data_IF_052675330285
#
_entry.id   IF_052675330285
#
_cell.length_a   1.000
_cell.length_b   1.000
_cell.length_c   1.000
_cell.angle_alpha   90.00
_cell.angle_beta   90.00
_cell.angle_gamma   90.00
#
_symmetry.space_group_name_H-M   'P 1'
#
loop_
_entity.id
_entity.type
_entity.pdbx_description
1 polymer ?
#
# COMPACT_ATOMS: atom_id res chain seq x y z
N UNK A 1 -24.68 30.00 -41.25
CA UNK A 1 -25.13 30.67 -39.73
C UNK A 1 -25.91 29.46 -39.41
N UNK A 2 -27.37 29.45 -39.76
CA UNK A 2 -27.94 28.55 -39.36
C UNK A 2 -28.30 27.48 -39.14
N UNK A 3 -27.02 26.36 -39.98
CA UNK A 3 -27.13 24.96 -39.62
C UNK A 3 -26.12 24.65 -38.82
N UNK A 4 -25.17 25.69 -37.75
CA UNK A 4 -24.04 25.93 -36.75
C UNK A 4 -25.42 26.18 -35.41
N UNK A 5 -26.01 26.72 -35.78
CA UNK A 5 -27.31 27.19 -34.45
C UNK A 5 -27.84 25.89 -34.29
N UNK A 6 -28.42 25.44 -35.24
CA UNK A 6 -29.22 24.09 -35.06
C UNK A 6 -28.54 22.81 -34.70
N UNK A 7 -26.95 22.45 -34.97
CA UNK A 7 -26.41 21.72 -34.19
C UNK A 7 -25.92 21.74 -32.84
N UNK A 8 -25.45 22.96 -32.56
CA UNK A 8 -25.82 23.58 -30.73
C UNK A 8 -27.18 22.96 -30.48
N UNK A 9 -27.61 23.37 -31.18
CA UNK A 9 -28.95 23.08 -30.13
C UNK A 9 -29.55 21.78 -29.61
N UNK A 10 -29.11 20.43 -30.84
CA UNK A 10 -29.05 19.31 -30.82
C UNK A 10 -28.09 18.55 -30.22
N UNK A 11 -26.91 19.18 -30.10
CA UNK A 11 -26.00 18.84 -28.48
C UNK A 11 -26.44 19.21 -27.73
N UNK A 12 -27.18 20.34 -27.58
CA UNK A 12 -27.48 20.78 -26.19
C UNK A 12 -28.53 19.98 -25.53
N UNK A 13 -29.50 19.81 -26.18
CA UNK A 13 -30.92 18.54 -26.41
C UNK A 13 -30.01 17.29 -25.98
N UNK A 14 -29.08 16.45 -26.59
CA UNK A 14 -28.16 15.39 -26.33
C UNK A 14 -27.57 15.62 -24.86
N UNK A 15 -26.94 16.55 -24.65
CA UNK A 15 -26.49 17.08 -23.35
C UNK A 15 -27.23 16.65 -22.04
N UNK A 16 -28.53 17.26 -22.23
CA UNK A 16 -29.51 17.62 -21.21
C UNK A 16 -29.87 16.25 -20.99
N UNK A 17 -30.68 15.65 -22.06
CA UNK A 17 -31.41 14.07 -22.08
C UNK A 17 -29.95 13.21 -21.68
N UNK A 18 -28.95 13.04 -21.68
CA UNK A 18 -27.68 12.57 -20.66
C UNK A 18 -27.68 13.07 -19.46
N UNK A 19 -28.28 14.08 -18.95
CA UNK A 19 -28.37 13.86 -17.45
C UNK A 19 -28.97 13.17 -16.69
N UNK A 20 -30.28 13.09 -17.29
CA UNK A 20 -31.08 11.75 -16.51
C UNK A 20 -30.30 10.29 -16.52
N UNK A 21 -29.18 10.29 -16.91
CA UNK A 21 -28.79 8.69 -16.92
C UNK A 21 -27.81 9.02 -15.99
N UNK A 22 -28.00 8.82 -14.55
CA UNK A 22 -26.80 8.42 -13.34
C UNK A 22 -26.43 7.35 -12.90
N UNK A 23 -25.46 7.31 -11.85
CA UNK A 23 -24.72 6.39 -11.29
C UNK A 23 -25.93 6.15 -9.86
N UNK A 24 -26.13 5.40 -9.53
CA UNK A 24 -27.06 5.15 -8.15
C UNK A 24 -25.64 5.25 -6.93
N UNK A 25 -26.40 5.72 -5.88
CA UNK A 25 -25.56 5.56 -4.66
C UNK A 25 -23.85 6.95 -4.41
N UNK A 26 -24.27 7.77 -5.46
CA UNK A 26 -23.46 8.89 -4.77
C UNK A 26 -24.16 10.03 -5.12
N UNK A 27 -25.52 10.25 -4.87
CA UNK A 27 -26.41 11.44 -5.06
C UNK A 27 -26.34 12.29 -3.73
N UNK A 28 -25.87 11.36 -2.73
CA UNK A 28 -26.06 11.94 -1.76
C UNK A 28 -24.97 10.80 -0.45
N UNK A 29 -23.93 11.75 -0.11
CA UNK A 29 -23.30 11.16 1.17
C UNK A 29 -23.73 10.80 2.24
N UNK A 30 -23.34 9.88 2.91
CA UNK A 30 -23.93 9.52 4.59
C UNK A 30 -23.25 9.84 5.35
N UNK A 31 -23.99 10.40 6.30
CA UNK A 31 -22.67 11.32 7.64
C UNK A 31 -21.92 10.00 8.16
N UNK A 32 -20.59 10.22 7.94
CA UNK A 32 -19.74 9.49 8.73
C UNK A 32 -19.19 8.99 10.35
N UNK A 33 -19.91 8.13 10.55
CA UNK A 33 -19.60 8.14 12.31
C UNK A 33 -18.33 8.99 12.51
N UNK A 34 -17.85 9.42 14.06
CA UNK A 34 -16.71 10.37 14.29
C UNK A 34 -15.71 9.26 14.37
N UNK A 35 -14.42 9.87 14.03
CA UNK A 35 -13.61 9.30 13.93
C UNK A 35 -12.92 8.88 15.75
N UNK A 36 -13.19 7.92 16.38
CA UNK A 36 -13.14 7.91 18.09
C UNK A 36 -11.59 7.59 17.73
N UNK A 37 -11.37 7.88 19.14
CA UNK A 37 -9.41 8.28 19.64
C UNK A 37 -8.87 8.98 18.40
N UNK A 38 -9.46 9.58 17.65
CA UNK A 38 -8.82 10.65 16.56
C UNK A 38 -8.94 12.22 17.03
N UNK A 39 -7.82 13.25 17.68
CA UNK A 39 -7.80 14.48 17.67
C UNK A 39 -9.03 15.38 17.02
N UNK A 40 -9.38 16.13 17.33
CA UNK A 40 -10.21 17.13 16.42
C UNK A 40 -9.66 17.90 15.00
N UNK A 41 -8.65 18.28 15.34
CA UNK A 41 -7.89 18.91 14.43
C UNK A 41 -7.07 17.54 13.26
N UNK A 42 -6.43 16.62 13.48
CA UNK A 42 -6.51 15.24 12.30
C UNK A 42 -8.08 14.89 11.94
N UNK A 43 -9.27 15.03 12.59
CA UNK A 43 -10.05 14.88 12.07
C UNK A 43 -10.99 15.61 10.95
N UNK A 44 -10.44 17.20 11.66
CA UNK A 44 -10.98 17.70 10.23
C UNK A 44 -10.08 17.73 8.99
N UNK A 45 -8.71 17.37 9.04
CA UNK A 45 -8.10 17.29 7.78
C UNK A 45 -8.48 16.07 7.06
N UNK A 46 -8.65 15.27 7.85
CA UNK A 46 -8.94 13.77 7.09
C UNK A 46 -10.56 13.82 6.39
N UNK A 47 -11.29 14.51 6.92
CA UNK A 47 -12.89 14.92 6.63
C UNK A 47 -12.80 15.38 5.12
N UNK A 48 -12.01 16.74 5.65
CA UNK A 48 -11.65 17.43 4.31
C UNK A 48 -10.67 17.13 3.31
N UNK A 49 -9.69 16.21 3.45
CA UNK A 49 -9.09 16.06 2.24
C UNK A 49 -9.06 14.46 2.19
N UNK A 50 -9.69 13.89 2.72
CA UNK A 50 -10.09 12.06 2.28
C UNK A 50 -11.42 11.58 2.13
N UNK A 51 -12.27 12.39 3.20
CA UNK A 51 -13.36 11.50 2.79
C UNK A 51 -14.52 11.48 1.93
N UNK A 52 -14.03 12.16 1.07
CA UNK A 52 -14.89 12.51 -0.57
C UNK A 52 -14.54 11.27 -1.05
N UNK A 53 -13.52 10.70 -1.34
CA UNK A 53 -13.46 9.51 -1.87
C UNK A 53 -13.35 8.20 -0.55
N UNK A 54 -12.48 8.20 0.58
CA UNK A 54 -12.68 7.02 1.25
C UNK A 54 -13.47 7.23 2.93
N UNK A 55 -14.82 7.71 2.37
CA UNK A 55 -15.77 7.34 3.09
C UNK A 55 -17.32 7.61 2.45
N UNK A 56 -17.95 7.15 3.79
CA UNK A 56 -19.49 7.43 3.11
C UNK A 56 -19.84 8.83 3.09
N UNK A 57 -19.37 9.39 3.41
CA UNK A 57 -19.68 10.94 3.71
C UNK A 57 -18.82 11.59 2.55
N UNK A 58 -19.50 11.65 1.18
CA UNK A 58 -19.12 12.06 0.04
C UNK A 58 -19.33 13.42 0.10
N UNK A 59 -18.86 14.39 -0.75
CA UNK A 59 -19.17 15.83 -0.82
C UNK A 59 -19.15 16.35 -1.82
N UNK A 60 -19.66 15.91 -3.13
CA UNK A 60 -19.67 15.99 -4.74
C UNK A 60 -19.85 17.58 -4.67
N UNK A 61 -19.27 18.03 -5.50
CA UNK A 61 -19.17 19.60 -5.92
C UNK A 61 -20.41 19.59 -7.20
N UNK A 62 -20.74 20.18 -7.92
CA UNK A 62 -22.18 20.58 -8.63
C UNK A 62 -21.26 19.94 -10.09
N UNK A 63 -20.14 20.34 -10.37
CA UNK A 63 -20.09 19.51 -11.51
C UNK A 63 -19.29 18.02 -11.54
N UNK A 64 -19.07 17.82 -10.66
CA UNK A 64 -19.20 15.93 -10.26
C UNK A 64 -20.47 15.55 -10.39
N UNK A 65 -21.13 15.89 -10.19
CA UNK A 65 -22.76 15.46 -10.33
C UNK A 65 -22.89 15.50 -12.05
N UNK A 66 -22.32 16.30 -13.12
CA UNK A 66 -22.67 16.47 -14.57
C UNK A 66 -22.35 14.91 -14.98
N UNK A 67 -23.05 14.29 -16.01
CA UNK A 67 -22.62 13.20 -16.73
C UNK A 67 -22.27 13.68 -17.99
N UNK A 68 -21.11 12.64 -18.70
CA UNK A 68 -20.39 11.65 -18.19
C UNK A 68 -19.94 11.62 -16.78
N UNK A 69 -19.21 12.67 -16.09
CA UNK A 69 -18.25 12.83 -15.20
C UNK A 69 -18.47 12.23 -14.11
N UNK A 70 -19.81 12.07 -13.62
CA UNK A 70 -20.28 11.60 -12.82
C UNK A 70 -19.95 10.30 -12.58
N UNK A 71 -20.17 9.40 -13.45
CA UNK A 71 -19.85 7.80 -13.68
C UNK A 71 -18.19 7.61 -13.55
N UNK A 72 -17.43 8.38 -13.80
CA UNK A 72 -16.19 8.50 -13.42
C UNK A 72 -15.67 8.88 -12.10
N UNK A 73 -16.27 9.95 -11.22
CA UNK A 73 -16.47 9.78 -9.99
C UNK A 73 -16.98 8.80 -9.22
N UNK A 74 -18.17 8.58 -9.50
CA UNK A 74 -18.29 7.04 -8.95
C UNK A 74 -17.72 5.85 -8.77
N UNK A 75 -17.14 5.93 -10.02
CA UNK A 75 -16.09 4.59 -9.73
C UNK A 75 -14.76 5.11 -8.98
N UNK A 76 -14.24 5.95 -8.92
CA UNK A 76 -13.42 6.48 -8.15
C UNK A 76 -13.75 5.94 -6.94
N UNK A 77 -14.48 6.67 -6.43
CA UNK A 77 -15.22 6.21 -4.77
C UNK A 77 -15.41 5.23 -4.34
N UNK A 78 -16.17 4.23 -5.85
CA UNK A 78 -15.88 3.15 -5.27
C UNK A 78 -15.01 2.10 -5.27
N UNK A 79 -13.55 2.30 -5.82
CA UNK A 79 -12.38 1.66 -5.88
C UNK A 79 -11.63 2.44 -4.47
N UNK A 80 -11.73 3.75 -4.19
CA UNK A 80 -11.05 4.18 -2.87
C UNK A 80 -11.55 3.43 -1.72
N UNK A 81 -12.39 3.20 -1.77
CA UNK A 81 -13.94 3.05 -0.50
C UNK A 81 -12.86 1.18 -1.11
N UNK A 82 -12.78 0.63 -1.67
CA UNK A 82 -12.12 -0.88 -1.26
C UNK A 82 -10.54 -1.01 -1.06
N UNK A 83 -10.18 0.11 -1.07
CA UNK A 83 -8.71 -0.15 -0.15
C UNK A 83 -8.89 0.54 1.08
N UNK A 84 -9.52 1.84 0.85
CA UNK A 84 -9.80 2.32 2.24
C UNK A 84 -11.27 3.00 3.02
N UNK A 85 -12.00 2.97 3.86
CA UNK A 85 -12.79 3.44 4.50
C UNK A 85 -13.09 3.73 5.55
N UNK A 86 -13.05 4.87 5.85
CA UNK A 86 -13.16 5.48 7.04
C UNK A 86 -14.22 5.79 7.68
N UNK A 87 -15.33 5.17 7.08
CA UNK A 87 -16.76 5.15 7.76
C UNK A 87 -16.91 3.18 8.54
N UNK A 88 -16.03 2.53 8.56
CA UNK A 88 -15.92 1.58 9.33
C UNK A 88 -14.99 1.60 10.40
N UNK A 89 -14.23 2.84 10.48
CA UNK A 89 -13.42 3.64 11.43
C UNK A 89 -13.77 2.34 12.80
N UNK A 90 -14.72 2.96 13.34
CA UNK A 90 -14.97 2.76 14.54
C UNK A 90 -14.90 1.01 14.81
N UNK A 91 -15.79 0.37 13.51
CA UNK A 91 -15.13 -1.13 13.81
C UNK A 91 -14.18 -1.60 13.99
N UNK A 92 -12.70 -1.05 12.96
CA UNK A 92 -11.50 -1.44 13.55
C UNK A 92 -10.70 -2.14 15.32
N UNK A 93 -10.11 -2.63 15.01
CA UNK A 93 -9.06 -2.90 15.73
C UNK A 93 -8.13 -1.91 16.15
N UNK A 94 -7.28 -1.42 16.89
CA UNK A 94 -6.52 -0.20 17.57
C UNK A 94 -5.62 -0.93 16.52
N UNK A 95 -4.70 -1.78 16.15
CA UNK A 95 -3.59 -1.99 15.48
C UNK A 95 -3.99 -2.01 13.95
N UNK A 96 -5.50 -1.99 13.36
CA UNK A 96 -5.76 -1.90 12.03
C UNK A 96 -5.76 -0.28 12.06
N UNK A 97 -6.54 0.59 13.08
CA UNK A 97 -5.93 1.96 12.92
C UNK A 97 -5.15 2.54 12.81
N UNK A 98 -4.22 2.40 13.73
CA UNK A 98 -2.74 2.58 13.11
C UNK A 98 -1.84 2.34 11.93
N UNK A 99 -2.50 1.20 11.54
CA UNK A 99 -1.83 0.91 10.52
C UNK A 99 -2.85 1.67 9.07
N UNK A 100 -3.75 1.61 9.01
CA UNK A 100 -4.63 2.76 8.23
C UNK A 100 -4.26 4.15 8.17
N UNK A 101 -3.94 4.88 9.10
CA UNK A 101 -3.19 6.06 9.44
C UNK A 101 -1.67 5.74 8.72
N UNK A 102 -0.97 4.88 9.00
CA UNK A 102 0.47 4.53 8.84
C UNK A 102 0.39 4.94 7.04
N UNK A 103 -0.25 4.29 6.40
CA UNK A 103 -0.87 3.91 5.08
C UNK A 103 -0.99 5.47 3.88
N UNK A 104 -1.92 5.86 4.95
CA UNK A 104 -2.45 7.13 4.59
C UNK A 104 -1.58 7.96 4.33
N UNK A 105 -0.51 8.29 5.37
CA UNK A 105 0.18 9.31 5.26
C UNK A 105 2.00 9.10 4.65
N UNK A 106 2.04 7.62 4.34
CA UNK A 106 2.87 7.26 3.76
C UNK A 106 2.58 7.23 2.02
N UNK A 107 1.32 6.98 1.92
CA UNK A 107 0.89 7.80 0.42
C UNK A 107 0.84 9.55 0.20
N UNK A 108 0.44 10.14 1.16
CA UNK A 108 0.79 11.45 1.15
C UNK A 108 1.96 11.83 1.19
N UNK A 109 2.99 11.78 2.01
CA UNK A 109 4.35 11.64 2.14
C UNK A 109 5.44 11.53 0.70
N UNK A 110 4.56 10.21 -0.07
CA UNK A 110 5.16 9.66 -1.67
C UNK A 110 4.86 10.74 -2.48
N UNK A 111 4.04 11.58 -1.98
CA UNK A 111 2.88 12.23 -3.46
C UNK A 111 2.09 11.22 -4.08
N UNK A 112 1.41 10.28 -3.65
CA UNK A 112 0.55 9.20 -4.20
C UNK A 112 -0.60 9.52 -4.02
N UNK A 113 -1.04 10.40 -3.13
CA UNK A 113 -2.19 11.02 -2.13
C UNK A 113 -2.25 12.56 -1.79
N UNK A 114 -3.38 13.47 -2.17
CA UNK A 114 -4.33 13.26 -3.24
C UNK A 114 -3.71 12.38 -4.46
N UNK A 115 -4.48 11.74 -5.41
CA UNK A 115 -4.22 11.91 -7.16
C UNK A 115 -4.12 12.81 -7.28
N UNK A 116 -3.00 13.49 -8.19
CA UNK A 116 -2.25 14.50 -8.89
C UNK A 116 -4.06 15.31 -9.88
N UNK A 117 -4.59 14.71 -10.69
CA UNK A 117 -5.63 14.69 -11.62
C UNK A 117 -6.45 14.75 -10.66
N UNK A 118 -6.83 14.98 -9.32
CA UNK A 118 -8.36 14.79 -8.75
C UNK A 118 -7.73 16.10 -8.45
N UNK A 119 -6.79 16.27 -7.96
CA UNK A 119 -6.27 18.08 -7.20
C UNK A 119 -6.26 19.07 -7.87
N UNK A 120 -6.19 18.33 -9.19
CA UNK A 120 -6.14 19.70 -10.24
C UNK A 120 -7.30 20.30 -10.31
N UNK A 121 -8.43 19.60 -10.25
CA UNK A 121 -9.53 20.00 -9.97
C UNK A 121 -10.62 20.05 -8.64
N UNK A 122 -10.03 19.72 -7.98
CA UNK A 122 -10.17 19.57 -6.41
C UNK A 122 -8.97 20.22 -5.45
N UNK A 123 -8.61 21.71 -5.45
CA UNK A 123 -7.70 22.11 -5.21
C UNK A 123 -7.71 22.43 -3.54
N UNK A 124 -8.94 22.19 -3.09
CA UNK A 124 -9.32 22.03 -1.62
C UNK A 124 -8.54 20.63 -0.50
N UNK A 125 -8.64 19.51 -1.33
CA UNK A 125 -8.14 18.04 -1.31
C UNK A 125 -6.40 18.45 -0.96
N UNK A 126 -5.80 19.58 -1.70
CA UNK A 126 -3.77 19.60 -1.62
C UNK A 126 -3.94 19.58 0.02
N UNK A 127 -2.95 18.93 0.83
CA UNK A 127 -2.83 19.19 2.40
C UNK A 127 -1.80 20.05 1.51
N UNK A 128 -1.32 21.42 2.32
CA UNK A 128 -0.68 21.88 3.24
C UNK A 128 0.58 21.43 3.97
N UNK A 129 2.09 21.54 3.92
CA UNK A 129 3.25 21.21 4.94
C UNK A 129 2.61 21.63 6.53
N UNK A 130 1.83 22.10 6.76
CA UNK A 130 1.23 22.07 8.28
C UNK A 130 0.56 21.05 8.61
N UNK A 131 -0.32 20.60 7.77
CA UNK A 131 -1.20 19.81 7.76
C UNK A 131 -0.73 18.16 7.64
N UNK A 132 0.40 17.57 6.67
CA UNK A 132 0.72 17.13 6.48
C UNK A 132 1.73 17.03 7.73
N UNK A 133 2.56 17.68 8.70
CA UNK A 133 3.22 17.54 9.75
C UNK A 133 2.18 17.74 10.88
N UNK A 134 1.27 18.03 10.85
CA UNK A 134 0.12 17.19 12.24
C UNK A 134 -0.25 15.84 11.91
N UNK A 135 -0.46 15.49 10.75
CA UNK A 135 -0.86 14.34 10.33
C UNK A 135 0.57 12.78 10.79
N UNK A 136 1.43 13.54 10.12
CA UNK A 136 2.73 12.99 10.52
C UNK A 136 2.98 12.48 12.39
N UNK A 137 2.67 13.62 12.77
CA UNK A 137 2.74 13.78 14.24
C UNK A 137 1.72 13.07 15.35
N UNK A 138 0.56 12.85 14.39
CA UNK A 138 -0.68 12.21 15.19
C UNK A 138 -0.07 10.93 14.48
N UNK A 139 0.45 10.04 13.73
CA UNK A 139 1.06 8.94 13.34
C UNK A 139 1.72 8.44 14.13
N UNK A 140 2.86 8.98 14.34
CA UNK A 140 4.25 8.89 15.61
C UNK A 140 3.29 8.58 17.00
N UNK A 141 2.80 9.10 17.21
CA UNK A 141 1.73 9.03 18.72
C UNK A 141 1.24 7.71 19.02
N UNK A 142 0.35 7.21 17.58
CA UNK A 142 -0.51 5.74 17.55
C UNK A 142 0.71 4.76 17.51
N UNK A 143 1.86 5.25 17.84
CA UNK A 143 2.71 4.15 18.11
C UNK A 143 4.01 4.29 18.63
N UNK A 144 3.94 4.18 19.89
CA UNK A 144 5.73 4.60 20.98
C UNK A 144 6.32 3.74 20.67
N UNK A 145 7.61 3.96 19.84
CA UNK A 145 8.76 3.45 19.86
C UNK A 145 9.25 3.37 21.48
N UNK A 146 9.25 2.37 21.59
CA UNK A 146 9.93 1.67 23.14
C UNK A 146 11.44 1.28 22.87
N UNK A 147 12.40 1.49 23.92
CA UNK A 147 13.43 1.48 23.69
C UNK A 147 13.58 -0.36 23.71
N UNK A 148 14.39 -1.16 23.09
CA UNK A 148 13.92 -2.72 22.99
C UNK A 148 14.66 -2.90 24.37
N UNK A 149 14.23 -4.02 25.28
CA UNK A 149 14.30 -4.59 26.49
C UNK A 149 15.57 -5.57 26.03
N UNK A 150 16.23 -6.02 27.14
CA UNK A 150 16.68 -7.09 27.46
C UNK A 150 17.32 -8.37 26.77
N UNK A 151 15.46 -8.55 27.01
CA UNK A 151 15.03 -10.35 26.85
C UNK A 151 14.94 -10.27 25.21
N UNK A 152 14.09 -9.13 24.78
CA UNK A 152 13.88 -8.84 23.17
C UNK A 152 15.26 -8.89 22.72
N UNK A 153 16.49 -8.16 22.85
CA UNK A 153 17.44 -8.51 22.61
C UNK A 153 18.26 -9.97 22.44
N UNK A 154 18.30 -10.48 23.42
CA UNK A 154 18.68 -11.48 23.92
C UNK A 154 18.33 -12.78 22.57
N UNK A 155 16.65 -12.63 22.45
CA UNK A 155 15.93 -13.30 21.83
C UNK A 155 16.54 -13.62 20.45
N UNK A 156 16.76 -12.06 19.70
CA UNK A 156 17.31 -12.22 18.48
C UNK A 156 18.57 -12.04 18.32
N UNK A 157 19.35 -12.31 19.59
CA UNK A 157 21.10 -12.30 19.36
C UNK A 157 20.77 -13.93 18.82
N UNK A 158 20.30 -15.18 20.14
CA UNK A 158 20.16 -16.26 20.40
C UNK A 158 19.47 -16.57 18.47
N UNK A 159 18.39 -15.86 17.85
CA UNK A 159 18.30 -16.72 16.49
C UNK A 159 19.44 -16.06 15.42
N UNK A 160 20.03 -15.03 15.69
CA UNK A 160 20.88 -14.47 14.94
C UNK A 160 22.04 -15.47 15.07
N UNK A 161 22.45 -16.34 16.21
CA UNK A 161 23.29 -17.00 16.65
C UNK A 161 23.09 -18.34 15.91
N UNK A 162 22.18 -18.78 16.38
CA UNK A 162 21.34 -19.97 15.70
C UNK A 162 21.54 -20.08 13.80
N UNK A 163 21.41 -18.75 13.63
CA UNK A 163 21.41 -19.23 11.65
C UNK A 163 22.87 -18.99 11.69
N UNK A 164 23.75 -18.13 12.05
CA UNK A 164 25.51 -18.24 12.06
C UNK A 164 25.86 -19.63 11.63
N UNK A 165 25.37 -20.08 13.30
CA UNK A 165 25.90 -21.74 13.42
C UNK A 165 25.38 -22.60 12.27
N UNK A 166 24.95 -22.25 11.39
CA UNK A 166 23.85 -23.30 10.80
C UNK A 166 22.57 -24.36 11.09
N UNK A 167 21.94 -23.95 12.24
CA UNK A 167 21.53 -24.81 13.11
C UNK A 167 19.80 -24.54 12.44
N UNK A 168 19.87 -23.28 12.29
CA UNK A 168 18.56 -22.93 10.92
C UNK A 168 19.25 -23.38 9.39
N UNK A 169 20.02 -24.35 9.53
CA UNK A 169 20.35 -24.61 7.98
C UNK A 169 19.54 -26.05 7.71
N UNK A 170 18.38 -25.84 6.62
CA UNK A 170 18.22 -27.29 6.22
C UNK A 170 16.93 -28.09 6.98
N UNK A 171 16.18 -27.12 7.64
CA UNK A 171 14.50 -27.80 7.32
C UNK A 171 14.38 -27.86 6.54
N UNK A 172 13.53 -29.18 6.24
CA UNK A 172 12.92 -29.16 4.72
C UNK A 172 11.11 -28.24 5.09
N UNK A 173 11.82 -27.37 4.54
CA UNK A 173 10.62 -26.13 4.49
C UNK A 173 9.49 -26.53 3.62
N UNK A 174 8.30 -26.67 3.92
CA UNK A 174 6.84 -27.12 3.39
C UNK A 174 6.53 -25.95 2.42
N UNK A 175 6.45 -26.34 1.05
CA UNK A 175 5.59 -25.45 0.62
C UNK A 175 4.69 -24.94 1.10
N UNK A 176 4.10 -23.56 0.65
CA UNK A 176 2.83 -22.83 0.60
C UNK A 176 1.88 -24.38 -0.02
N UNK A 177 0.75 -23.93 0.97
CA UNK A 177 -0.61 -24.80 0.14
C UNK A 177 -0.73 -24.56 -1.20
N UNK A 178 -0.75 -23.41 -1.79
CA UNK A 178 -0.39 -23.40 -3.24
C UNK A 178 0.62 -23.68 -4.58
N UNK A 179 1.54 -24.82 -3.58
CA UNK A 179 2.66 -25.34 -4.12
C UNK A 179 3.95 -24.35 -4.46
N UNK A 180 3.32 -23.11 -4.37
CA UNK A 180 4.99 -21.59 -4.11
C UNK A 180 6.05 -22.76 -3.51
N UNK A 181 7.62 -22.76 -3.81
CA UNK A 181 8.48 -23.81 -2.82
C UNK A 181 8.68 -22.27 -2.48
N UNK A 182 9.33 -22.85 -0.87
CA UNK A 182 10.05 -22.22 -0.33
C UNK A 182 11.63 -21.15 -1.04
N UNK A 183 12.28 -19.90 -1.14
CA UNK A 183 13.32 -20.12 -2.12
C UNK A 183 14.14 -19.17 -0.76
N UNK A 184 15.32 -20.39 -0.24
CA UNK A 184 16.08 -19.85 0.67
C UNK A 184 17.50 -19.08 0.23
N UNK A 185 17.76 -18.81 -1.19
CA UNK A 185 18.56 -18.09 -2.23
C UNK A 185 18.55 -16.69 -1.53
N UNK A 186 16.77 -15.85 -1.31
CA UNK A 186 17.19 -14.49 -1.69
C UNK A 186 17.74 -13.81 -0.10
N UNK A 187 18.42 -14.71 0.59
CA UNK A 187 19.21 -13.91 1.50
C UNK A 187 20.57 -13.27 0.49
N UNK A 188 21.00 -14.21 -0.18
CA UNK A 188 21.79 -13.64 -1.22
C UNK A 188 21.60 -12.91 -2.39
N UNK A 189 20.36 -12.13 -2.23
CA UNK A 189 19.80 -11.13 -3.50
C UNK A 189 19.89 -9.80 -2.86
N UNK A 190 19.63 -8.22 -3.76
CA UNK A 190 20.01 -6.94 -2.94
C UNK A 190 18.70 -6.70 -2.95
N UNK A 191 18.94 -6.14 -1.34
CA UNK A 191 17.91 -5.45 -1.09
C UNK A 191 17.37 -4.09 -2.34
N UNK A 192 16.23 -3.40 -2.32
CA UNK A 192 15.75 -2.97 -3.03
C UNK A 192 14.68 -2.00 -2.87
N UNK A 193 14.12 -2.54 -2.07
CA UNK A 193 13.65 -1.33 -0.79
C UNK A 193 13.40 -1.58 0.70
N UNK A 194 13.51 -0.70 1.65
CA UNK A 194 12.99 -1.24 2.58
C UNK A 194 11.85 -0.25 3.45
N UNK A 195 11.45 -0.31 4.40
CA UNK A 195 10.13 -0.01 5.13
C UNK A 195 10.30 0.25 6.42
N UNK A 196 10.21 1.09 7.59
CA UNK A 196 10.45 1.25 8.72
C UNK A 196 8.40 1.35 9.02
N UNK A 197 8.15 0.05 9.56
CA UNK A 197 6.73 0.40 10.22
C UNK A 197 6.90 0.90 11.73
N UNK A 198 6.51 1.52 12.04
CA UNK A 198 6.56 2.31 13.36
C UNK A 198 4.98 2.16 14.20
N UNK A 199 4.21 1.88 13.36
CA UNK A 199 2.54 1.21 13.41
C UNK A 199 2.83 0.43 14.07
N UNK A 200 3.55 -0.80 13.78
CA UNK A 200 3.73 -2.28 14.41
C UNK A 200 5.01 -2.80 15.03
N UNK A 201 5.65 -1.46 14.95
CA UNK A 201 7.27 -2.26 15.78
C UNK A 201 7.77 -2.90 14.38
N UNK A 202 8.02 -3.12 13.63
CA UNK A 202 9.13 -4.04 12.50
C UNK A 202 9.42 -2.95 11.66
N UNK A 203 10.84 -3.66 10.55
CA UNK A 203 11.33 -3.31 10.01
C UNK A 203 11.46 -4.33 8.93
N UNK A 204 10.91 -3.59 7.56
CA UNK A 204 10.73 -5.00 5.96
C UNK A 204 11.79 -4.10 5.18
N UNK A 205 12.26 -5.43 4.86
CA UNK A 205 13.42 -4.89 3.79
C UNK A 205 12.51 -6.28 2.72
N UNK A 206 12.62 -5.38 1.45
CA UNK A 206 12.56 -6.15 -0.03
C UNK A 206 13.75 -6.64 -1.01
N UNK A 207 13.96 -8.12 -1.01
CA UNK A 207 15.07 -7.73 -1.95
C UNK A 207 14.49 -8.64 -3.35
N UNK A 208 15.01 -8.13 -4.27
CA UNK A 208 14.90 -8.55 -5.64
C UNK A 208 15.98 -9.35 -6.56
N UNK A 209 15.68 -10.40 -6.96
CA UNK A 209 16.73 -11.60 -7.67
C UNK A 209 17.06 -10.61 -8.76
N UNK A 210 17.74 -11.33 -10.05
CA UNK A 210 19.28 -10.64 -10.60
C UNK A 210 17.47 -10.35 -11.62
N UNK A 211 16.98 -10.87 -12.17
CA UNK A 211 15.96 -10.37 -12.96
C UNK A 211 15.54 -8.99 -12.92
N UNK A 212 14.98 -8.85 -11.19
CA UNK A 212 14.36 -7.56 -10.57
C UNK A 212 15.56 -6.54 -10.26
N UNK A 213 16.50 -6.60 -10.08
CA UNK A 213 17.38 -5.77 -10.52
C UNK A 213 18.01 -5.48 -11.59
N UNK A 214 17.80 -6.07 -12.77
CA UNK A 214 17.91 -5.54 -13.93
C UNK A 214 16.96 -4.82 -14.74
N UNK A 215 15.86 -5.23 -14.42
CA UNK A 215 14.21 -4.74 -14.30
C UNK A 215 14.35 -2.84 -14.19
N UNK A 216 14.82 -3.33 -12.91
CA UNK A 216 14.73 -1.76 -12.20
C UNK A 216 15.62 -0.94 -13.41
N UNK A 217 17.20 -1.33 -13.31
CA UNK A 217 18.40 -0.53 -13.56
C UNK A 217 17.67 -0.44 -15.45
N UNK A 218 17.13 -0.83 -16.30
CA UNK A 218 16.38 -0.90 -17.08
C UNK A 218 15.38 0.17 -17.28
N UNK A 219 14.38 0.21 -15.85
CA UNK A 219 12.89 0.93 -15.90
C UNK A 219 12.25 0.25 -16.38
N UNK A 220 11.97 -1.26 -16.56
CA UNK A 220 11.52 -2.06 -17.55
C UNK A 220 10.50 -2.64 -16.25
N UNK A 221 9.68 -2.13 -15.33
CA UNK A 221 9.06 -2.67 -13.97
C UNK A 221 7.79 -2.56 -14.06
N UNK A 222 7.10 -2.25 -15.27
CA UNK A 222 5.83 -2.40 -16.04
C UNK A 222 5.28 -3.48 -16.91
N UNK A 223 5.18 -4.17 -17.27
CA UNK A 223 5.09 -5.46 -16.45
C UNK A 223 6.48 -5.75 -15.96
N UNK A 224 6.65 -6.36 -14.68
CA UNK A 224 7.70 -7.16 -14.59
C UNK A 224 8.43 -7.88 -15.78
N UNK A 225 9.19 -8.27 -15.65
CA UNK A 225 9.48 -10.01 -16.61
C UNK A 225 9.66 -11.06 -16.32
N UNK A 226 8.89 -12.12 -16.75
CA UNK A 226 8.90 -13.45 -16.46
C UNK A 226 9.86 -14.33 -15.47
N UNK A 227 10.20 -14.50 -14.26
CA UNK A 227 11.50 -15.02 -13.69
C UNK A 227 11.59 -14.12 -12.24
N UNK A 228 11.16 -12.51 -12.72
CA UNK A 228 11.00 -11.69 -11.67
C UNK A 228 10.82 -12.20 -10.20
N UNK A 229 11.81 -12.17 -9.02
CA UNK A 229 11.16 -13.04 -7.45
C UNK A 229 11.55 -11.46 -6.50
N UNK A 230 10.40 -11.32 -5.90
CA UNK A 230 10.53 -10.04 -4.66
C UNK A 230 10.53 -11.15 -3.14
N UNK A 231 11.41 -11.23 -2.52
CA UNK A 231 11.54 -11.63 -1.32
C UNK A 231 11.34 -10.15 0.12
N UNK A 232 10.03 -10.40 0.23
CA UNK A 232 9.67 -9.30 1.46
C UNK A 232 10.09 -9.87 2.86
N UNK A 233 10.83 -9.49 4.00
CA UNK A 233 11.37 -10.23 5.18
C UNK A 233 10.71 -9.04 5.96
N UNK A 234 10.53 -9.29 6.95
CA UNK A 234 9.83 -8.98 8.11
C UNK A 234 10.40 -8.76 9.64
N UNK A 235 10.93 -8.32 10.60
CA UNK A 235 11.90 -8.28 11.53
C UNK A 235 11.40 -7.17 12.71
N UNK A 236 11.70 -7.76 13.89
CA UNK A 236 10.47 -6.88 15.02
C UNK A 236 12.22 -5.40 15.06
N UNK A 237 11.74 -4.71 15.79
CA UNK A 237 12.09 -3.65 15.76
C UNK A 237 13.22 -3.00 16.98
N UNK A 238 14.53 -3.20 16.40
CA UNK A 238 15.54 -3.11 17.71
C UNK A 238 15.80 -1.66 17.92
N UNK A 239 15.52 -1.13 19.18
CA UNK A 239 15.32 0.70 18.95
C UNK A 239 16.55 0.50 20.38
N UNK A 240 17.47 1.63 20.25
CA UNK A 240 18.83 1.66 21.24
C UNK A 240 18.43 2.62 21.89
N UNK A 241 19.09 3.07 22.92
CA UNK A 241 18.67 4.06 23.93
C UNK A 241 19.65 5.58 22.71
N UNK A 242 20.21 5.25 22.29
CA UNK A 242 20.58 6.59 21.08
C UNK A 242 19.98 6.98 20.23
N UNK A 243 18.69 6.26 19.90
CA UNK A 243 17.79 6.46 18.83
C UNK A 243 18.04 5.80 18.13
N UNK A 244 18.61 5.10 17.45
CA UNK A 244 19.27 4.19 16.42
C UNK A 244 18.31 3.33 16.44
N UNK A 245 17.93 2.53 14.91
CA UNK A 245 16.98 1.31 14.50
C UNK A 245 17.64 0.55 14.21
N UNK A 246 17.96 -1.07 14.99
CA UNK A 246 18.42 -2.54 13.79
C UNK A 246 17.30 -3.16 13.96
N UNK A 247 17.54 -3.92 12.80
CA UNK A 247 17.05 -5.46 12.32
C UNK A 247 17.13 -6.33 13.79
N UNK A 248 15.68 -6.38 14.67
CA UNK A 248 15.87 -7.76 15.90
C UNK A 248 15.32 -8.71 15.20
N UNK A 249 14.51 -9.81 15.78
CA UNK A 249 14.07 -11.24 15.62
C UNK A 249 13.46 -10.95 14.42
N UNK A 250 13.41 -12.00 13.30
CA UNK A 250 13.29 -12.45 12.19
C UNK A 250 11.30 -12.73 12.68
N UNK A 251 10.75 -12.68 11.80
CA UNK A 251 8.87 -12.62 11.89
C UNK A 251 8.40 -13.40 11.04
N UNK A 252 8.91 -12.73 9.70
CA UNK A 252 8.41 -13.65 8.31
C UNK A 252 9.21 -13.11 7.38
N UNK A 253 8.95 -14.02 6.06
CA UNK A 253 9.31 -13.42 4.59
C UNK A 253 7.95 -14.19 3.63
N UNK A 254 7.97 -12.94 3.09
CA UNK A 254 6.64 -13.32 1.74
C UNK A 254 7.54 -13.19 0.53
N UNK A 255 6.42 -13.67 -0.29
CA UNK A 255 7.25 -13.90 -2.04
C UNK A 255 6.17 -13.76 -2.76
N UNK A 256 6.68 -13.29 -4.04
CA UNK A 256 6.28 -12.37 -5.04
C UNK A 256 6.96 -13.24 -6.81
N UNK A 257 6.43 -14.50 -7.29
CA UNK A 257 7.09 -14.66 -8.13
C UNK A 257 6.39 -14.65 -9.36
N UNK A 258 7.09 -14.21 -10.54
CA UNK A 258 6.11 -13.86 -11.88
C UNK A 258 6.68 -14.96 -12.77
N UNK A 259 5.58 -15.66 -13.70
CA UNK A 259 5.49 -16.80 -14.57
C UNK A 259 4.18 -16.65 -14.70
N UNK A 260 3.93 -15.47 -16.18
CA UNK A 260 2.62 -15.44 -16.63
C UNK A 260 1.66 -16.83 -16.84
N UNK A 261 2.55 -18.00 -16.97
CA UNK A 261 1.58 -19.02 -17.81
C UNK A 261 1.42 -19.65 -16.72
N UNK A 262 2.61 -19.67 -15.46
CA UNK A 262 2.03 -21.03 -14.56
C UNK A 262 0.76 -19.89 -13.34
N UNK A 263 1.46 -19.05 -13.47
CA UNK A 263 0.29 -18.13 -12.27
C UNK A 263 -0.56 -17.16 -12.99
N UNK A 264 -0.97 -17.86 -14.18
CA UNK A 264 -2.50 -17.13 -15.19
C UNK A 264 -3.85 -16.96 -14.25
N UNK A 265 -3.79 -17.50 -13.16
CA UNK A 265 -4.98 -17.46 -12.53
C UNK A 265 -4.74 -16.72 -11.45
N UNK A 266 -3.48 -16.10 -10.82
CA UNK A 266 -3.25 -15.36 -9.50
C UNK A 266 -2.78 -13.46 -10.45
N UNK A 267 -2.67 -13.49 -11.93
CA UNK A 267 -2.74 -12.35 -12.45
C UNK A 267 -1.15 -12.28 -12.49
N UNK A 268 -0.70 -13.40 -13.05
CA UNK A 268 1.04 -13.86 -13.36
C UNK A 268 2.05 -13.97 -12.68
N UNK A 269 0.99 -13.70 -10.78
CA UNK A 269 1.90 -14.13 -9.74
C UNK A 269 1.98 -15.14 -8.90
N UNK A 270 2.99 -15.97 -8.70
CA UNK A 270 3.08 -17.00 -7.06
C UNK A 270 3.21 -16.27 -6.08
N UNK A 271 2.12 -16.44 -4.96
CA UNK A 271 2.35 -15.57 -3.77
C UNK A 271 2.45 -16.69 -2.57
N UNK A 272 3.18 -16.44 -1.82
CA UNK A 272 3.77 -17.27 0.07
C UNK A 272 4.17 -16.43 0.52
N UNK A 273 3.63 -17.04 1.87
CA UNK A 273 4.35 -16.70 2.62
C UNK A 273 4.92 -17.52 3.89
N UNK A 274 6.07 -17.40 4.62
CA UNK A 274 6.54 -18.27 5.62
C UNK A 274 6.85 -17.10 6.92
N UNK A 275 6.23 -18.16 8.11
CA UNK A 275 6.17 -17.18 9.26
C UNK A 275 7.40 -17.49 9.95
N UNK A 276 8.24 -17.31 11.13
CA UNK A 276 9.00 -18.16 12.59
C UNK A 276 10.60 -18.17 11.78
N UNK A 277 11.31 -18.93 13.27
CA UNK A 277 12.17 -19.74 12.46
C UNK A 277 11.88 -20.99 11.87
N UNK A 278 10.64 -21.57 11.81
CA UNK A 278 10.64 -22.75 11.60
C UNK A 278 10.28 -22.96 10.00
N UNK A 279 10.23 -21.10 9.47
CA UNK A 279 9.48 -21.03 8.68
C UNK A 279 7.91 -22.21 7.97
N UNK A 280 7.74 -21.28 9.18
CA UNK A 280 6.13 -22.48 8.55
C UNK A 280 5.04 -21.27 7.60
N UNK A 281 4.94 -22.42 6.57
CA UNK A 281 4.06 -21.92 5.85
C UNK A 281 2.21 -21.48 5.88
N UNK A 282 2.22 -20.16 5.83
CA UNK A 282 0.90 -19.69 5.54
C UNK A 282 -0.10 -19.78 5.06
N UNK A 283 -1.33 -19.98 5.16
CA UNK A 283 -2.23 -20.34 4.77
C UNK A 283 -3.05 -22.43 4.90
N UNK A 284 -4.15 -21.88 4.54
CA UNK A 284 -4.97 -23.31 5.19
C UNK A 284 -5.27 -24.34 3.52
N UNK A 285 -5.54 -23.49 2.53
CA UNK A 285 -5.89 -23.81 1.61
C UNK A 285 -5.17 -23.58 0.54
N UNK A 286 -5.11 -24.02 -0.83
CA UNK A 286 -4.73 -23.97 -2.20
C UNK A 286 -5.29 -22.45 -2.80
N UNK A 287 -6.56 -21.89 -2.32
CA UNK A 287 -6.61 -20.34 -2.93
C UNK A 287 -6.55 -19.38 -1.72
N UNK A 288 -5.41 -19.70 -0.57
CA UNK A 288 -5.83 -18.58 0.38
C UNK A 288 -4.75 -17.04 -0.46
N UNK A 289 -4.01 -17.80 -1.75
CA UNK A 289 -3.92 -16.41 -2.18
C UNK A 289 -4.19 -15.32 -2.96
N UNK A 290 -6.07 -15.78 -2.85
CA UNK A 290 -6.85 -14.69 -3.21
C UNK A 290 -6.66 -13.36 -2.43
N UNK A 291 -6.45 -13.54 -1.35
CA UNK A 291 -6.40 -12.73 -0.39
C UNK A 291 -4.76 -11.75 -0.10
N UNK A 292 -4.11 -12.20 -1.25
CA UNK A 292 -3.01 -11.27 -1.51
C UNK A 292 -3.34 -10.47 -2.67
N UNK A 293 -4.06 -11.39 -4.06
CA UNK A 293 -4.46 -10.39 -4.89
C UNK A 293 -5.23 -9.30 -4.87
N UNK A 294 -5.90 -9.64 -3.96
CA UNK A 294 -7.30 -8.54 -3.48
C UNK A 294 -6.49 -7.55 -2.71
N UNK A 295 -5.80 -7.80 -2.23
CA UNK A 295 -4.86 -6.45 -1.33
C UNK A 295 -4.05 -5.19 -2.25
N UNK A 296 -3.63 -6.75 -3.33
CA UNK A 296 -2.57 -6.15 -4.26
C UNK A 296 -3.57 -5.48 -5.59
N UNK A 297 -4.48 -5.75 -5.77
CA UNK A 297 -5.71 -5.12 -6.85
C UNK A 297 -5.13 -3.73 -6.99
N UNK A 298 -4.96 -2.70 -6.20
CA UNK A 298 -5.01 -1.19 -6.28
C UNK A 298 -3.29 -0.93 -7.11
N UNK A 299 -2.71 -2.29 -7.33
CA UNK A 299 -1.97 -1.87 -8.25
C UNK A 299 -1.81 -2.45 -9.15
N UNK A 300 -2.87 -3.00 -9.71
CA UNK A 300 -3.23 -3.50 -11.28
C UNK A 300 -2.10 -2.84 -12.20
N UNK A 301 -2.69 -1.65 -12.42
CA UNK A 301 -1.55 -0.64 -13.47
C UNK A 301 -0.28 -0.87 -13.19
N UNK A 302 0.41 -1.25 -12.19
CA UNK A 302 1.42 -1.51 -11.71
C UNK A 302 2.04 -2.95 -11.27
N UNK A 303 1.61 -3.58 -12.65
CA UNK A 303 1.46 -5.17 -12.04
C UNK A 303 1.27 -5.93 -11.00
N UNK A 304 0.45 -4.68 -10.50
CA UNK A 304 0.47 -5.72 -8.57
C UNK A 304 1.53 -5.58 -7.49
N UNK A 305 2.19 -4.33 -7.95
CA UNK A 305 3.60 -4.72 -7.26
C UNK A 305 3.49 -2.94 -6.78
N UNK A 306 3.54 -3.06 -4.93
CA UNK A 306 3.38 -1.42 -4.79
C UNK A 306 4.69 -1.20 -4.67
N UNK A 307 6.04 -1.86 -4.55
CA UNK A 307 7.45 -1.56 -4.43
C UNK A 307 7.70 -0.09 -5.23
N UNK A 308 7.66 0.72 -4.91
CA UNK A 308 8.97 1.88 -5.24
C UNK A 308 10.45 1.47 -5.54
N UNK A 309 11.32 1.18 -6.14
CA UNK A 309 12.45 0.75 -5.79
C UNK A 309 13.75 1.82 -5.68
N UNK A 310 14.45 1.57 -4.98
CA UNK A 310 15.66 2.63 -4.42
C UNK A 310 16.57 2.75 -5.19
N UNK A 311 16.16 4.14 -6.16
CA UNK A 311 17.01 4.74 -7.15
C UNK A 311 18.49 4.95 -6.94
N UNK A 312 19.22 4.56 -6.31
CA UNK A 312 20.64 4.78 -6.09
C UNK A 312 21.29 6.00 -7.21
N UNK A 313 20.74 5.83 -8.27
CA UNK A 313 21.72 6.30 -9.48
C UNK A 313 21.22 7.93 -9.56
N UNK A 314 19.68 8.11 -8.73
CA UNK A 314 19.25 9.85 -8.95
C UNK A 314 19.93 10.72 -7.71
N UNK A 315 19.94 10.03 -6.78
CA UNK A 315 20.81 10.14 -5.60
C UNK A 315 22.28 10.66 -5.97
N UNK A 316 22.98 9.73 -6.80
CA UNK A 316 24.28 9.74 -7.35
C UNK A 316 24.34 11.25 -8.43
N UNK A 317 23.52 11.61 -8.91
CA UNK A 317 23.51 13.07 -10.34
C UNK A 317 23.26 14.11 -9.26
N UNK A 318 22.91 14.11 -8.10
CA UNK A 318 22.08 15.32 -6.97
C UNK A 318 23.89 15.67 -6.09
N UNK A 319 24.54 14.34 -5.84
CA UNK A 319 26.30 14.49 -5.41
C UNK A 319 27.07 15.25 -6.16
N UNK A 320 26.68 15.05 -7.56
CA UNK A 320 27.53 15.52 -9.20
C UNK A 320 27.63 17.32 -9.04
N UNK A 321 26.74 18.00 -8.45
CA UNK A 321 26.32 19.19 -8.67
C UNK A 321 26.62 20.49 -7.79
#
# INVERSE_FOLDING_TARGET
MKNKNKLLLILLAIFIGLQFFRPKGIDHGTKSPDLVNVPKQVTSILRSSCFDCHSSEVNLRWYDQLTPANFLVASHIKEGRKALDFSKWASLPKAQQSATIFYSINKILSDEMPIPSYAAVHSYAKLNQSEINILTNYALTLSQRKITDSSQISSAERQYNEWMNGQLKHSSVKPSPNGLQYIPDYRNWKAISTTDRFDNGTMRIIFGNEMAVKAIREKQTNPWPDGTVFAKTAWKQQIQKDGNIRTGEFIQVEFMVKDIKKYASSKGWGWGRWKGNDLKPYGNSPDFDKECIECHKPMEQQDHVFTSPIYLISQLKKIQK
#
